data_IF_650245749722
#
_entry.id   IF_650245749722
#
_cell.length_a   1.000
_cell.length_b   1.000
_cell.length_c   1.000
_cell.angle_alpha   90.00
_cell.angle_beta   90.00
_cell.angle_gamma   90.00
#
_symmetry.space_group_name_H-M   'P 1'
#
loop_
_entity.id
_entity.type
_entity.pdbx_description
1 polymer ?
#
# COMPACT_ATOMS: atom_id res chain seq x y z
N UNK A 1 2.33 12.41 0.36
CA UNK A 1 0.93 12.64 0.70
C UNK A 1 0.12 12.42 1.35
N UNK A 2 -0.62 13.00 2.53
CA UNK A 2 -1.62 12.44 3.67
C UNK A 2 -2.22 13.46 3.60
N UNK A 3 -3.45 13.13 3.59
CA UNK A 3 -4.89 13.61 3.58
C UNK A 3 -6.11 13.00 4.97
N UNK A 4 -6.53 13.62 5.67
CA UNK A 4 -7.55 13.51 6.34
C UNK A 4 -8.77 14.91 6.46
N UNK A 5 -10.16 13.81 6.24
CA UNK A 5 -11.57 14.51 6.73
C UNK A 5 -12.02 14.78 8.16
N UNK A 6 -11.06 14.20 9.64
CA UNK A 6 -11.66 13.84 10.49
C UNK A 6 -12.42 12.74 10.91
N UNK A 7 -12.62 11.84 9.98
CA UNK A 7 -13.34 10.25 9.45
C UNK A 7 -12.59 9.53 8.94
N UNK A 8 -12.04 10.04 7.84
CA UNK A 8 -10.98 9.10 6.88
C UNK A 8 -9.89 9.64 6.53
N UNK A 9 -8.87 9.15 6.29
CA UNK A 9 -7.44 9.46 6.28
C UNK A 9 -7.24 8.78 4.55
N UNK A 10 -6.49 9.49 3.53
CA UNK A 10 -6.09 8.60 2.38
C UNK A 10 -4.26 9.43 2.33
N UNK A 11 -3.62 8.08 1.64
CA UNK A 11 -2.27 8.55 1.39
C UNK A 11 -2.31 8.34 -0.17
N UNK A 12 -1.48 9.72 -0.84
CA UNK A 12 -1.71 9.57 -2.42
C UNK A 12 0.13 9.30 -2.32
N UNK A 13 0.60 7.93 -2.85
CA UNK A 13 2.50 8.13 -3.64
C UNK A 13 2.15 8.35 -4.45
N UNK A 14 3.16 8.50 -5.30
CA UNK A 14 3.40 8.43 -6.75
C UNK A 14 5.13 8.05 -6.81
N UNK A 15 5.21 7.20 -8.11
CA UNK A 15 6.86 7.03 -8.31
C UNK A 15 7.28 6.92 -9.63
N UNK A 16 8.18 7.10 -9.96
CA UNK A 16 8.66 6.79 -11.51
C UNK A 16 8.66 5.33 -11.60
N UNK A 17 7.98 4.82 -13.07
CA UNK A 17 8.26 3.82 -13.60
C UNK A 17 7.93 4.20 -14.68
N UNK A 18 9.04 3.42 -15.88
CA UNK A 18 9.17 3.41 -17.49
C UNK A 18 8.34 2.35 -17.69
N UNK A 19 7.80 1.53 -17.05
CA UNK A 19 7.06 0.38 -17.57
C UNK A 19 5.83 -0.01 -16.82
N UNK A 20 4.63 0.00 -17.09
CA UNK A 20 3.76 -0.68 -16.23
C UNK A 20 3.67 -2.21 -15.85
N UNK A 21 4.03 -2.84 -14.75
CA UNK A 21 3.97 -4.07 -14.69
C UNK A 21 2.95 -4.80 -14.03
N UNK A 22 1.70 -5.08 -14.91
CA UNK A 22 0.58 -5.17 -14.50
C UNK A 22 0.27 -6.99 -14.62
N UNK A 23 -0.81 -7.18 -13.76
CA UNK A 23 -1.52 -8.70 -13.89
C UNK A 23 -1.71 -8.56 -15.41
N UNK A 24 -1.67 -10.26 -16.21
CA UNK A 24 -1.88 -10.67 -17.26
C UNK A 24 -2.45 -12.30 -17.23
N UNK A 25 -3.65 -12.25 -18.67
CA UNK A 25 -3.81 -13.80 -17.94
C UNK A 25 -3.21 -14.67 -18.58
N UNK A 26 -2.59 -15.57 -17.86
CA UNK A 26 -1.46 -16.42 -18.01
C UNK A 26 -0.09 -15.83 -17.80
N UNK A 27 0.22 -14.80 -17.91
CA UNK A 27 1.39 -14.46 -17.62
C UNK A 27 1.19 -13.01 -15.99
N UNK A 28 2.02 -13.36 -15.06
CA UNK A 28 2.52 -11.81 -14.14
C UNK A 28 2.68 -12.90 -12.94
N UNK A 29 4.47 -12.87 -12.96
CA UNK A 29 4.96 -13.34 -11.59
C UNK A 29 5.44 -12.24 -10.73
N UNK A 30 5.85 -11.24 -11.70
CA UNK A 30 6.14 -10.01 -10.88
C UNK A 30 5.55 -8.42 -11.19
N UNK A 31 4.94 -8.53 -10.32
CA UNK A 31 4.13 -6.96 -10.45
C UNK A 31 3.92 -5.72 -9.55
N UNK A 32 3.75 -4.52 -10.31
CA UNK A 32 4.39 -3.48 -9.61
C UNK A 32 3.38 -3.17 -8.67
N UNK A 33 3.88 -3.05 -7.36
CA UNK A 33 3.18 -3.01 -5.95
C UNK A 33 3.81 -1.61 -5.39
N UNK A 34 3.08 -1.55 -3.86
CA UNK A 34 3.14 -0.60 -3.24
C UNK A 34 2.85 -0.99 -1.74
N UNK A 35 3.88 -1.06 -0.39
CA UNK A 35 2.61 -1.10 1.19
C UNK A 35 3.21 0.35 1.76
N UNK A 36 1.99 0.45 2.37
CA UNK A 36 2.04 1.21 3.63
C UNK A 36 2.38 0.47 5.20
N UNK A 37 3.64 0.16 5.59
CA UNK A 37 3.45 -0.44 6.82
C UNK A 37 3.16 0.82 7.95
N UNK A 38 2.68 0.59 9.10
CA UNK A 38 2.44 1.26 10.57
C UNK A 38 2.60 0.45 11.91
N UNK A 39 2.78 1.14 12.29
CA UNK A 39 3.35 0.86 14.13
C UNK A 39 2.48 1.69 14.66
N UNK A 40 1.63 0.89 15.93
CA UNK A 40 1.14 1.15 17.16
C UNK A 40 1.83 1.85 18.13
N UNK A 41 3.21 1.77 18.01
CA UNK A 41 4.54 2.48 18.49
C UNK A 41 4.75 3.46 18.37
N UNK A 42 4.75 5.04 18.86
CA UNK A 42 5.36 5.93 18.42
C UNK A 42 6.84 6.63 18.74
N UNK A 43 7.39 5.32 19.02
CA UNK A 43 8.66 5.15 19.38
C UNK A 43 9.75 5.03 18.18
N UNK A 44 10.44 6.09 17.86
CA UNK A 44 11.01 6.22 16.48
C UNK A 44 12.08 5.04 16.91
N UNK A 45 12.92 4.06 16.21
CA UNK A 45 14.57 3.05 16.46
C UNK A 45 13.83 2.36 17.46
N UNK A 46 12.67 2.09 18.04
CA UNK A 46 12.36 0.85 18.78
C UNK A 46 11.79 -0.03 18.33
N UNK A 47 11.72 -0.23 17.11
CA UNK A 47 10.84 -1.18 16.25
C UNK A 47 11.86 -1.35 14.81
N UNK A 48 12.01 -2.92 14.59
CA UNK A 48 12.74 -3.38 13.02
C UNK A 48 11.89 -2.50 12.05
N UNK A 49 12.25 -1.99 11.19
CA UNK A 49 11.30 -1.27 10.00
C UNK A 49 11.08 -2.49 8.94
N UNK A 50 11.62 -3.79 8.82
CA UNK A 50 11.37 -4.98 7.93
C UNK A 50 10.33 -6.07 8.70
N UNK A 51 9.33 -5.38 8.46
CA UNK A 51 7.76 -6.40 9.27
C UNK A 51 7.78 -6.54 10.31
N UNK A 52 8.02 -5.31 11.87
CA UNK A 52 7.82 -5.36 12.87
C UNK A 52 9.20 -6.29 13.70
N UNK A 53 8.10 -6.63 14.65
CA UNK A 53 9.38 -7.56 15.88
C UNK A 53 8.09 -8.38 17.00
N UNK A 54 8.24 -9.09 17.20
CA UNK A 54 7.82 -9.91 18.09
C UNK A 54 7.08 -9.01 19.55
N UNK A 55 6.07 -9.22 19.62
CA UNK A 55 5.20 -7.89 20.63
C UNK A 55 5.07 -6.92 20.49
N UNK A 56 5.65 -6.72 18.80
CA UNK A 56 5.51 -5.17 18.01
C UNK A 56 4.94 -5.53 16.43
N UNK A 57 3.74 -5.88 16.83
CA UNK A 57 3.26 -5.98 15.56
C UNK A 57 3.25 -4.59 14.32
N UNK A 58 3.05 -4.61 13.21
CA UNK A 58 3.04 -3.97 12.10
C UNK A 58 1.36 -4.24 11.47
N UNK A 59 0.68 -3.00 10.91
CA UNK A 59 -0.21 -3.26 10.12
C UNK A 59 0.18 -2.53 8.83
N UNK A 60 0.08 -3.25 7.83
CA UNK A 60 0.75 -2.99 6.70
C UNK A 60 -0.44 -3.48 5.30
N UNK A 61 -0.77 -1.87 4.40
CA UNK A 61 -2.07 -2.11 3.51
C UNK A 61 -0.93 -2.29 2.23
N UNK A 62 -0.99 -3.45 1.21
CA UNK A 62 -0.49 -3.80 0.10
C UNK A 62 -1.36 -3.72 -0.65
N UNK A 63 -0.75 -2.78 -2.19
CA UNK A 63 -1.37 -2.90 -3.01
C UNK A 63 -0.78 -3.38 -4.18
N UNK A 64 -1.37 -3.68 -4.77
CA UNK A 64 -0.53 -4.58 -6.37
C UNK A 64 -0.82 -4.22 -7.07
N UNK A 65 -0.52 -4.01 -8.43
CA UNK A 65 -1.47 -3.56 -9.78
C UNK A 65 -1.58 -5.16 -10.49
N UNK A 66 -2.33 -5.96 -9.51
CA UNK A 66 -3.32 -7.07 -10.08
C UNK A 66 -4.48 -7.32 -10.87
N UNK A 67 -4.93 -5.87 -10.78
CA UNK A 67 -6.24 -5.33 -11.57
C UNK A 67 -6.50 -4.52 -12.03
N UNK A 68 -6.64 -4.11 -13.64
CA UNK A 68 -6.10 -3.19 -14.08
C UNK A 68 -7.45 -3.05 -15.54
N UNK A 69 -8.12 -2.01 -16.05
CA UNK A 69 -8.68 -2.34 -17.16
C UNK A 69 -7.76 -0.83 -18.04
N UNK A 70 -7.34 -1.50 -19.93
CA UNK A 70 -6.60 -0.79 -20.13
C UNK A 70 -7.98 0.13 -20.85
N UNK A 71 -8.21 1.63 -20.16
CA UNK A 71 -9.04 2.48 -21.09
C UNK A 71 -8.38 3.13 -22.18
N UNK A 72 -8.56 2.70 -23.64
CA UNK A 72 -8.02 2.95 -24.97
C UNK A 72 -8.56 4.57 -24.64
N UNK A 73 -7.95 5.27 -24.43
CA UNK A 73 -7.79 6.63 -24.93
C UNK A 73 -8.45 7.10 -26.00
N UNK A 74 -8.77 8.09 -26.94
CA UNK A 74 -8.75 8.65 -28.37
C UNK A 74 -7.41 8.68 -29.01
N UNK A 75 -7.15 8.82 -29.73
CA UNK A 75 -5.83 8.59 -30.64
C UNK A 75 -4.45 9.21 -30.50
N UNK A 76 -4.66 10.29 -29.18
CA UNK A 76 -3.97 11.67 -28.85
C UNK A 76 -3.41 11.09 -27.76
N UNK A 77 -4.25 10.46 -26.73
CA UNK A 77 -3.56 10.08 -25.50
C UNK A 77 -2.74 8.95 -25.02
N UNK A 78 -2.02 8.81 -24.51
CA UNK A 78 -0.93 7.99 -24.20
C UNK A 78 -2.07 6.90 -23.20
N UNK A 79 -1.56 5.69 -23.08
CA UNK A 79 -2.08 4.63 -22.70
C UNK A 79 -2.44 4.89 -21.69
N UNK A 80 -3.70 5.04 -20.91
CA UNK A 80 -4.23 5.31 -19.78
C UNK A 80 -4.35 3.54 -18.77
N UNK A 81 -3.84 3.29 -17.66
CA UNK A 81 -4.25 2.03 -17.55
C UNK A 81 -5.22 2.74 -16.11
N UNK A 82 -6.17 1.87 -16.01
CA UNK A 82 -7.41 2.04 -15.17
C UNK A 82 -7.53 0.74 -14.51
N UNK A 83 -7.26 0.67 -13.19
CA UNK A 83 -7.72 -0.73 -12.41
C UNK A 83 -8.75 -1.11 -12.67
N UNK A 84 -9.02 -2.02 -12.81
CA UNK A 84 -10.24 -3.34 -12.95
C UNK A 84 -11.27 -3.40 -11.98
N UNK A 85 -12.56 -3.04 -13.03
CA UNK A 85 -13.52 -2.50 -11.28
C UNK A 85 -14.11 -3.64 -10.81
N UNK A 86 -13.72 -4.91 -11.64
CA UNK A 86 -14.29 -6.29 -10.53
C UNK A 86 -12.75 -6.90 -9.47
N UNK A 87 -12.08 -6.15 -9.04
CA UNK A 87 -11.32 -6.55 -8.24
C UNK A 87 -11.90 -5.51 -7.25
N UNK A 88 -13.18 -5.31 -6.18
CA UNK A 88 -13.03 -4.36 -5.03
C UNK A 88 -12.01 -4.36 -4.37
N UNK A 89 -11.35 -5.47 -4.42
CA UNK A 89 -10.10 -5.37 -3.54
C UNK A 89 -8.96 -4.98 -3.74
N UNK A 90 -7.85 -3.84 -4.14
CA UNK A 90 -6.76 -3.85 -4.74
C UNK A 90 -5.83 -3.82 -3.82
N UNK A 91 -6.40 -3.78 -2.66
CA UNK A 91 -5.20 -3.69 -1.31
C UNK A 91 -5.81 -5.03 -0.30
N UNK A 92 -4.49 -5.19 0.07
CA UNK A 92 -4.76 -6.45 0.95
C UNK A 92 -4.03 -5.58 2.42
N UNK A 93 -4.73 -5.88 3.50
CA UNK A 93 -4.74 -5.58 4.92
C UNK A 93 -3.78 -6.47 5.81
N UNK A 94 -2.71 -6.60 5.86
CA UNK A 94 -1.71 -7.64 6.90
C UNK A 94 -1.31 -6.87 8.08
N UNK A 95 -0.89 -8.10 8.52
CA UNK A 95 -0.26 -7.88 9.90
C UNK A 95 0.88 -8.70 9.65
N UNK A 96 2.15 -8.26 10.84
CA UNK A 96 3.20 -9.09 10.71
C UNK A 96 3.76 -8.47 12.03
N UNK A 97 4.45 -9.53 12.63
CA UNK A 97 5.29 -9.35 13.87
C UNK A 97 6.67 -9.90 13.68
N UNK A 98 7.30 -9.74 12.68
CA UNK A 98 8.67 -10.54 12.14
C UNK A 98 8.62 -11.15 10.80
N UNK A 99 10.21 -11.42 10.01
CA UNK A 99 9.45 -12.13 8.85
C UNK A 99 8.91 -13.60 9.46
N UNK A 100 8.24 -14.25 8.54
CA UNK A 100 7.59 -15.21 8.27
C UNK A 100 6.26 -15.31 9.01
N UNK A 101 5.76 -14.04 9.66
CA UNK A 101 4.50 -13.89 10.18
C UNK A 101 3.51 -13.52 9.73
N UNK A 102 3.70 -12.83 8.28
CA UNK A 102 2.82 -12.27 7.75
C UNK A 102 1.29 -12.77 7.49
N UNK A 103 0.15 -12.26 8.18
CA UNK A 103 -1.21 -13.03 8.06
C UNK A 103 -1.93 -11.83 7.39
N UNK A 104 -3.13 -12.69 6.39
CA UNK A 104 -3.94 -11.44 5.91
C UNK A 104 -4.92 -11.14 6.81
N UNK A 105 -5.46 -10.54 7.32
CA UNK A 105 -6.92 -10.01 7.56
C UNK A 105 -7.87 -10.31 7.15
N UNK A 106 -8.54 -11.36 7.71
CA UNK A 106 -10.33 -11.41 7.59
C UNK A 106 -10.33 -10.71 6.42
N UNK A 107 -11.81 -11.25 5.56
CA UNK A 107 -12.54 -10.30 4.65
C UNK A 107 -13.16 -9.51 5.54
N UNK A 108 -13.66 -9.28 6.29
CA UNK A 108 -14.37 -8.52 7.37
C UNK A 108 -13.91 -7.36 7.57
N UNK A 109 -12.49 -7.82 8.22
CA UNK A 109 -11.65 -6.49 8.54
C UNK A 109 -10.56 -6.04 7.60
N UNK A 110 -10.57 -6.24 6.33
CA UNK A 110 -10.12 -5.50 4.68
C UNK A 110 -10.89 -4.20 4.90
N UNK A 111 -10.44 -3.13 5.40
CA UNK A 111 -10.94 -2.02 5.22
C UNK A 111 -10.32 -0.65 4.55
N UNK A 112 -9.21 -1.12 4.21
CA UNK A 112 -8.72 -0.52 3.22
C UNK A 112 -9.04 -0.15 1.81
N UNK A 113 -9.21 0.53 0.99
CA UNK A 113 -9.49 0.73 0.00
C UNK A 113 -8.27 1.20 -1.28
N UNK A 114 -7.89 1.11 -2.19
CA UNK A 114 -7.26 1.68 -2.96
C UNK A 114 -6.99 1.84 -4.30
N UNK A 115 -6.67 2.98 -5.30
CA UNK A 115 -6.53 2.58 -6.40
C UNK A 115 -5.21 3.43 -6.76
N UNK A 116 -4.60 2.72 -8.63
CA UNK A 116 -3.46 3.10 -8.86
C UNK A 116 -3.51 3.30 -10.03
N UNK A 117 -2.76 4.65 -10.51
CA UNK A 117 -2.91 4.54 -12.35
C UNK A 117 -1.53 4.71 -12.81
N UNK A 118 -1.04 4.40 -13.70
CA UNK A 118 -0.10 4.23 -14.43
C UNK A 118 -0.28 5.51 -15.51
N UNK A 119 0.82 7.08 -15.99
CA UNK A 119 0.80 7.45 -16.93
C UNK A 119 2.06 8.10 -17.03
N UNK A 120 2.17 8.61 -18.13
CA UNK A 120 3.70 8.88 -18.66
C UNK A 120 4.96 8.37 -17.80
N UNK A 121 4.75 7.17 -17.08
CA UNK A 121 6.63 6.61 -16.91
C UNK A 121 6.08 7.03 -15.45
N UNK A 122 4.83 7.27 -14.80
CA UNK A 122 4.76 7.63 -12.88
C UNK A 122 3.47 6.44 -12.92
N UNK A 123 3.49 6.07 -11.64
CA UNK A 123 2.34 5.32 -10.75
C UNK A 123 1.75 6.34 -9.96
N UNK A 124 0.79 6.58 -9.66
CA UNK A 124 -0.33 6.93 -8.92
C UNK A 124 -0.97 6.19 -7.97
N UNK A 125 -0.48 6.45 -6.58
CA UNK A 125 -1.64 4.60 -6.13
C UNK A 125 -2.15 5.99 -5.05
N UNK A 126 -3.51 6.20 -4.66
CA UNK A 126 -4.35 6.09 -3.46
C UNK A 126 -4.94 4.96 -2.37
N UNK A 127 -4.32 5.33 -1.29
CA UNK A 127 -4.54 4.05 -0.16
C UNK A 127 -5.95 5.20 0.19
N UNK A 128 -7.28 4.24 0.84
CA UNK A 128 -8.13 5.41 1.68
C UNK A 128 -8.69 4.02 2.97
N UNK A 129 -8.93 4.81 4.14
CA UNK A 129 -9.60 4.10 5.01
C UNK A 129 -10.30 4.89 5.91
N UNK A 130 -11.23 4.48 6.61
CA UNK A 130 -11.76 5.59 8.08
C UNK A 130 -10.52 5.37 9.29
N UNK A 131 -10.50 6.59 9.70
CA UNK A 131 -9.26 6.96 11.09
C UNK A 131 -9.76 5.93 12.17
N UNK A 132 -11.09 5.28 12.55
CA UNK A 132 -10.74 4.53 13.03
C UNK A 132 -12.20 3.02 12.40
N UNK A 133 -11.54 1.74 12.83
CA UNK A 133 -12.03 0.48 12.38
C UNK A 133 -12.56 -0.22 13.93
N UNK A 134 -13.41 -1.27 13.60
CA UNK A 134 -13.66 -1.93 14.50
C UNK A 134 -12.58 -3.31 14.99
N UNK A 135 -11.69 -3.29 13.74
CA UNK A 135 -10.97 -4.76 14.10
C UNK A 135 -9.75 -4.33 14.47
N UNK A 136 -9.11 -4.73 16.20
CA UNK A 136 -8.20 -4.89 16.56
C UNK A 136 -7.26 -5.20 16.44
N UNK A 137 -6.69 -5.20 15.10
CA UNK A 137 -5.23 -5.07 14.28
C UNK A 137 -5.20 -4.42 13.32
N UNK A 138 -6.00 -3.05 13.24
CA UNK A 138 -5.79 -2.29 12.74
C UNK A 138 -4.74 -1.25 13.45
N UNK A 139 -3.90 -0.33 12.54
CA UNK A 139 -3.44 0.99 13.32
C UNK A 139 -4.85 1.94 13.10
N UNK A 140 -4.74 2.35 14.62
CA UNK A 140 -6.25 3.55 15.36
C UNK A 140 -5.29 4.79 14.90
N UNK A 141 -5.79 5.54 13.55
CA UNK A 141 -5.56 6.61 14.00
C UNK A 141 -6.27 8.06 14.54
N UNK A 142 -5.08 8.76 15.36
CA UNK A 142 -6.21 9.98 16.35
C UNK A 142 -5.28 11.19 16.15
N UNK A 143 -6.35 11.94 15.61
CA UNK A 143 -6.02 13.38 15.69
C UNK A 143 -5.02 13.86 16.74
N UNK A 144 -4.41 14.94 16.40
CA UNK A 144 -2.71 14.98 17.13
C UNK A 144 -1.90 14.08 17.77
N UNK A 145 -2.16 12.83 17.52
CA UNK A 145 -1.18 12.09 17.72
C UNK A 145 -0.13 11.36 16.49
N UNK A 146 1.01 11.41 16.70
CA UNK A 146 1.97 10.99 16.08
C UNK A 146 2.24 9.29 15.99
N UNK A 147 2.48 8.85 14.64
CA UNK A 147 2.28 7.59 14.37
C UNK A 147 3.47 7.31 13.44
N UNK A 148 4.10 6.20 13.02
CA UNK A 148 5.16 5.78 12.10
C UNK A 148 4.83 5.26 11.14
N UNK A 149 5.66 5.53 10.07
CA UNK A 149 4.91 5.24 8.48
C UNK A 149 6.36 4.58 8.13
N UNK A 150 6.24 3.38 7.23
CA UNK A 150 7.33 3.20 6.78
C UNK A 150 6.62 2.77 5.07
N UNK A 151 7.55 2.45 3.78
CA UNK A 151 7.71 2.36 2.76
C UNK A 151 7.95 0.92 2.21
N UNK A 152 6.98 0.23 1.18
CA UNK A 152 7.94 -0.62 0.27
C UNK A 152 7.19 -0.83 -0.93
N UNK A 153 8.10 -0.80 -1.76
CA UNK A 153 8.37 -0.29 -3.32
C UNK A 153 8.93 -2.33 -3.82
N UNK A 154 8.07 -2.48 -4.81
CA UNK A 154 8.18 -3.66 -5.67
C UNK A 154 8.29 -2.58 -6.95
N UNK A 155 9.08 -3.11 -7.79
CA UNK A 155 9.42 -3.10 -9.42
C UNK A 155 9.38 -4.22 -9.92
N UNK A 156 8.41 -4.68 -11.20
CA UNK A 156 8.35 -6.19 -11.78
C UNK A 156 8.92 -5.77 -12.69
N UNK A 157 9.60 -4.97 -13.52
CA UNK A 157 10.47 -4.68 -14.34
C UNK A 157 11.87 -5.01 -14.04
N UNK A 158 12.12 -5.11 -12.47
CA UNK A 158 13.21 -5.69 -11.91
C UNK A 158 13.11 -7.14 -11.33
N UNK A 159 11.85 -7.57 -11.39
CA UNK A 159 11.98 -9.29 -10.78
C UNK A 159 11.75 -8.91 -9.21
N UNK A 160 11.21 -7.84 -9.07
CA UNK A 160 10.83 -7.86 -7.58
C UNK A 160 9.82 -7.98 -6.94
N UNK A 161 10.17 -9.14 -5.98
CA UNK A 161 8.86 -10.11 -5.21
C UNK A 161 9.34 -10.19 -4.23
N UNK A 162 8.07 -10.33 -3.40
CA UNK A 162 8.15 -10.68 -1.89
C UNK A 162 9.15 -10.28 -1.07
N UNK A 163 10.30 -10.55 -0.53
CA UNK A 163 11.65 -10.15 0.41
C UNK A 163 12.39 -9.28 -0.53
N UNK A 164 12.21 -9.42 -1.86
CA UNK A 164 13.16 -8.35 -2.99
C UNK A 164 12.41 -7.34 -3.43
N UNK A 165 12.73 -6.11 -2.57
CA UNK A 165 11.79 -5.09 -2.23
C UNK A 165 12.96 -3.99 -1.78
N UNK A 166 12.49 -2.74 -2.46
CA UNK A 166 13.10 -1.51 -1.41
C UNK A 166 12.42 -1.16 -0.38
N UNK A 167 13.10 -0.77 0.63
CA UNK A 167 12.09 -0.13 1.66
C UNK A 167 12.66 1.41 2.22
N UNK A 168 12.09 1.41 2.79
CA UNK A 168 12.28 2.88 3.86
C UNK A 168 12.36 2.83 4.97
N UNK A 169 13.29 3.48 5.62
CA UNK A 169 13.22 3.49 7.12
C UNK A 169 12.09 4.49 7.89
N UNK A 170 11.73 4.27 8.74
CA UNK A 170 10.19 4.89 9.98
C UNK A 170 10.31 5.86 9.41
N UNK A 171 9.33 6.94 8.98
CA UNK A 171 9.31 8.04 9.41
C UNK A 171 7.97 8.34 10.16
N UNK A 172 7.67 9.72 10.45
CA UNK A 172 7.26 10.48 11.14
C UNK A 172 5.71 10.26 10.38
N UNK A 173 4.70 10.31 11.04
CA UNK A 173 3.49 11.05 10.88
C UNK A 173 2.55 11.49 11.56
N UNK A 174 2.08 12.30 11.16
CA UNK A 174 1.50 14.16 12.37
C UNK A 174 0.26 13.56 11.69
N UNK A 175 -0.67 13.43 12.13
CA UNK A 175 -2.45 14.29 11.93
C UNK A 175 -2.76 15.27 12.54
N UNK A 176 -2.75 16.10 11.64
CA UNK A 176 -3.18 17.14 12.47
C UNK A 176 -4.63 17.83 12.89
#
# INVERSE_FOLDING_TARGET
QALHNRRQIAFRLKWKDETPEVAKPGAAFYLDAIALQFSSSSEFGSIYYGMGERKKPVNIWHWKADSFQVVEGNAKSNNKLVLNPFNEKSVEEINASGFGTLTVQSLEDQQVTGKGVWMEGEWTVVFLRNLKTASPFDIQFTASEKSIIAFALWDGQKKEKNANKRVSFWQQLVIP
#
